data_IF_029209639162
#
_entry.id   IF_029209639162
#
_cell.length_a   1.000
_cell.length_b   1.000
_cell.length_c   1.000
_cell.angle_alpha   90.00
_cell.angle_beta   90.00
_cell.angle_gamma   90.00
#
_symmetry.space_group_name_H-M   'P 1'
#
loop_
_entity.id
_entity.type
_entity.pdbx_description
1 polymer ?
#
# COMPACT_ATOMS: atom_id res chain seq x y z
N UNK A 1 0.60 6.39 10.90
CA UNK A 1 -0.07 7.55 11.17
C UNK A 1 -1.49 7.28 11.74
N UNK A 2 -1.90 7.81 12.57
CA UNK A 2 -3.56 7.30 13.17
C UNK A 2 -4.39 8.10 12.54
N UNK A 3 -5.56 7.05 11.68
CA UNK A 3 -6.98 7.76 11.43
C UNK A 3 -7.62 7.71 12.77
N UNK A 4 -8.91 9.00 12.40
CA UNK A 4 -9.97 8.58 13.09
C UNK A 4 -10.75 7.83 12.49
N UNK A 5 -12.14 6.88 13.37
CA UNK A 5 -12.87 6.58 12.29
C UNK A 5 -13.54 7.22 10.98
N UNK A 6 -13.73 8.25 11.16
CA UNK A 6 -14.68 8.78 10.10
C UNK A 6 -13.86 8.99 8.84
N UNK A 7 -11.96 9.25 9.32
CA UNK A 7 -11.12 9.46 8.46
C UNK A 7 -11.06 7.90 7.64
N UNK A 8 -11.31 6.94 8.39
CA UNK A 8 -10.97 5.70 7.42
C UNK A 8 -12.25 5.27 7.42
N UNK A 9 -13.18 5.80 7.05
CA UNK A 9 -14.81 5.69 6.54
C UNK A 9 -14.16 6.35 4.93
N UNK A 10 -13.80 7.51 5.08
CA UNK A 10 -13.74 8.37 4.05
C UNK A 10 -12.56 7.64 3.01
N UNK A 11 -11.69 7.37 3.76
CA UNK A 11 -10.33 7.17 3.13
C UNK A 11 -10.72 5.85 2.29
N UNK A 12 -11.43 4.83 3.06
CA UNK A 12 -12.07 3.10 2.40
C UNK A 12 -12.86 3.96 1.48
N UNK A 13 -13.74 4.78 1.58
CA UNK A 13 -14.95 5.14 0.00
C UNK A 13 -14.09 5.85 -1.30
N UNK A 14 -13.22 6.74 -0.83
CA UNK A 14 -12.46 7.37 -1.65
C UNK A 14 -11.45 6.21 -2.90
N UNK A 15 -11.01 5.07 -2.08
CA UNK A 15 -10.20 3.90 -2.07
C UNK A 15 -10.98 2.72 -3.49
N UNK A 16 -12.69 2.85 -2.59
CA UNK A 16 -13.61 2.31 -3.54
C UNK A 16 -13.75 2.82 -4.82
N UNK A 17 -13.68 4.06 -4.69
CA UNK A 17 -14.25 4.74 -6.02
C UNK A 17 -12.93 5.13 -6.78
N UNK A 18 -11.54 5.15 -6.31
CA UNK A 18 -10.68 4.88 -7.14
C UNK A 18 -10.62 3.50 -7.98
N UNK A 19 -10.38 2.45 -7.19
CA UNK A 19 -10.59 1.14 -7.74
C UNK A 19 -11.75 1.22 -8.76
N UNK A 20 -13.00 1.13 -8.41
CA UNK A 20 -14.03 1.05 -9.57
C UNK A 20 -13.79 2.51 -10.67
N UNK A 21 -13.74 3.50 -10.64
CA UNK A 21 -14.08 4.43 -11.55
C UNK A 21 -12.83 5.03 -11.73
N UNK A 22 -11.74 5.18 -11.40
CA UNK A 22 -10.59 5.72 -11.48
C UNK A 22 -10.15 6.72 -10.84
N UNK A 23 -8.84 7.38 -10.75
CA UNK A 23 -8.56 8.37 -9.96
C UNK A 23 -9.42 10.00 -10.92
N UNK A 24 -9.47 9.56 -12.08
CA UNK A 24 -9.52 11.14 -12.79
C UNK A 24 -11.39 11.73 -12.31
N UNK A 25 -12.21 10.31 -11.73
CA UNK A 25 -13.65 10.57 -11.60
C UNK A 25 -13.85 10.72 -10.56
N UNK A 26 -12.86 10.58 -9.44
CA UNK A 26 -12.84 10.59 -7.94
C UNK A 26 -12.89 12.50 -7.52
N UNK A 27 -13.52 12.43 -7.16
CA UNK A 27 -13.99 13.93 -6.56
C UNK A 27 -14.39 14.20 -5.36
N UNK A 28 -14.28 15.05 -4.40
CA UNK A 28 -14.37 15.74 -2.98
C UNK A 28 -16.13 14.89 -2.69
N UNK A 29 -17.12 15.37 -3.75
CA UNK A 29 -18.36 15.24 -4.07
C UNK A 29 -19.19 13.82 -4.01
N UNK A 30 -18.11 12.87 -4.97
CA UNK A 30 -18.20 11.81 -4.84
C UNK A 30 -18.30 10.76 -3.64
N UNK A 31 -16.79 11.03 -3.57
CA UNK A 31 -16.24 10.15 -1.65
C UNK A 31 -17.32 11.29 -0.67
N UNK A 32 -17.68 12.40 -0.61
CA UNK A 32 -18.87 12.32 0.26
C UNK A 32 -20.06 12.08 0.06
N UNK A 33 -20.44 11.35 -1.09
CA UNK A 33 -21.64 10.57 -0.76
C UNK A 33 -21.15 9.46 -0.81
N UNK A 34 -20.22 8.78 -1.04
CA UNK A 34 -20.02 7.11 -0.53
C UNK A 34 -19.39 7.05 0.73
N UNK A 35 -19.26 7.67 1.25
CA UNK A 35 -18.76 7.51 2.65
C UNK A 35 -19.92 8.24 3.60
N UNK A 36 -20.98 8.13 2.77
CA UNK A 36 -22.27 8.81 4.10
C UNK A 36 -21.88 9.73 4.83
N UNK A 37 -20.95 10.83 4.63
CA UNK A 37 -20.98 12.15 5.11
C UNK A 37 -21.05 13.73 4.60
N UNK A 38 -21.20 14.64 4.84
CA UNK A 38 -21.45 16.01 4.31
C UNK A 38 -19.99 16.27 3.84
N UNK A 39 -20.39 17.17 2.18
CA UNK A 39 -18.67 17.59 1.94
C UNK A 39 -17.99 18.63 2.92
N UNK A 40 -18.86 19.19 3.47
CA UNK A 40 -17.95 20.08 4.76
C UNK A 40 -17.49 19.17 5.62
N UNK A 41 -17.69 18.18 6.16
CA UNK A 41 -17.23 17.36 7.18
C UNK A 41 -15.93 16.66 6.32
N UNK A 42 -15.64 16.01 5.24
CA UNK A 42 -15.58 16.00 4.30
C UNK A 42 -13.65 17.15 4.17
N UNK A 43 -14.46 18.07 3.83
CA UNK A 43 -13.51 18.84 3.27
C UNK A 43 -12.40 19.37 4.43
N UNK A 44 -13.46 19.39 5.83
CA UNK A 44 -13.20 19.69 7.33
C UNK A 44 -11.51 18.78 7.63
N UNK A 45 -11.30 17.31 7.27
CA UNK A 45 -10.53 16.37 7.46
C UNK A 45 -9.63 17.05 6.45
N UNK A 46 -9.56 17.00 5.11
CA UNK A 46 -8.72 16.75 4.12
C UNK A 46 -8.96 18.41 3.01
N UNK A 47 -7.96 18.80 3.01
CA UNK A 47 -7.59 19.72 2.15
C UNK A 47 -7.92 20.11 0.74
N UNK A 48 -8.74 19.30 0.15
CA UNK A 48 -8.70 19.13 -1.47
C UNK A 48 -8.80 17.43 -1.59
N UNK A 49 -8.92 17.59 -2.91
CA UNK A 49 -8.74 15.60 -3.80
C UNK A 49 -7.15 15.37 -3.42
N UNK A 50 -6.08 16.64 -3.77
CA UNK A 50 -4.78 15.92 -3.59
C UNK A 50 -4.13 15.15 -2.18
N UNK A 51 -4.89 15.74 -0.90
CA UNK A 51 -4.69 15.66 0.24
C UNK A 51 -5.41 14.08 0.50
N UNK A 52 -6.77 14.36 0.08
CA UNK A 52 -7.24 12.79 -0.19
C UNK A 52 -6.93 11.99 -0.87
N UNK A 53 -6.03 11.77 -1.64
CA UNK A 53 -5.83 10.73 -2.49
C UNK A 53 -4.69 10.39 -1.74
N UNK A 54 -3.28 11.28 -1.30
CA UNK A 54 -2.48 10.52 -0.65
C UNK A 54 -3.05 9.88 0.25
N UNK A 55 -3.37 10.68 1.32
CA UNK A 55 -4.00 9.47 2.67
C UNK A 55 -4.75 8.28 2.35
N UNK A 56 -5.30 8.11 1.57
CA UNK A 56 -5.91 7.22 1.07
C UNK A 56 -4.69 6.34 0.41
N UNK A 57 -4.38 6.62 -0.54
CA UNK A 57 -3.19 5.56 -0.81
C UNK A 57 -1.97 4.59 0.88
N UNK A 58 -1.87 6.40 1.81
CA UNK A 58 -1.31 5.96 3.04
C UNK A 58 -1.77 4.35 3.57
N UNK A 59 -3.24 4.83 3.87
CA UNK A 59 -4.08 3.97 4.24
C UNK A 59 -3.78 2.78 3.31
N UNK A 60 -4.49 2.54 2.07
CA UNK A 60 -4.14 1.41 1.36
C UNK A 60 -2.66 0.72 1.77
N UNK A 61 -1.85 1.67 1.85
CA UNK A 61 -0.85 0.77 2.04
C UNK A 61 -0.42 0.18 3.84
N UNK A 62 -0.94 1.26 4.61
CA UNK A 62 -0.86 0.40 5.75
C UNK A 62 -1.85 -0.69 6.04
N UNK A 63 -2.74 -0.91 5.18
CA UNK A 63 -3.55 -2.13 5.27
C UNK A 63 -2.73 -3.78 4.43
N UNK A 64 -1.90 -3.16 3.20
CA UNK A 64 -0.97 -3.80 3.11
C UNK A 64 0.12 -4.67 3.63
N UNK A 65 0.56 -3.62 4.58
CA UNK A 65 1.50 -3.67 5.41
C UNK A 65 1.42 -4.22 6.52
N UNK A 66 -0.01 -4.37 7.07
CA UNK A 66 -0.54 -5.10 8.07
C UNK A 66 -0.72 -6.33 7.90
N UNK A 67 -1.69 -6.81 6.41
CA UNK A 67 -1.85 -7.72 5.99
C UNK A 67 -0.30 -8.94 5.92
N UNK A 68 0.71 -8.07 5.30
CA UNK A 68 2.00 -9.06 5.33
C UNK A 68 2.66 -8.75 6.67
N UNK A 69 2.38 -8.52 7.75
CA UNK A 69 2.89 -8.70 8.66
C UNK A 69 1.77 -9.95 10.07
N UNK A 70 0.63 -9.80 9.61
CA UNK A 70 -0.29 -10.91 10.23
C UNK A 70 -0.30 -12.23 9.36
N UNK A 71 0.20 -12.15 7.99
CA UNK A 71 0.53 -13.69 7.49
C UNK A 71 1.91 -13.89 7.59
N UNK A 72 2.74 -13.26 8.00
CA UNK A 72 4.02 -13.47 8.45
C UNK A 72 4.07 -14.70 10.05
N UNK A 73 3.09 -14.11 10.78
CA UNK A 73 3.02 -13.88 11.77
C UNK A 73 2.20 -15.21 12.14
N UNK A 74 1.21 -15.58 10.93
CA UNK A 74 0.42 -17.16 11.25
C UNK A 74 1.59 -18.05 10.62
N UNK A 75 2.36 -17.57 9.95
CA UNK A 75 3.53 -18.39 9.26
C UNK A 75 4.28 -19.27 10.38
N UNK A 76 4.32 -19.00 11.40
CA UNK A 76 5.07 -19.43 12.54
C UNK A 76 6.94 -18.62 13.05
N UNK A 77 7.41 -19.69 13.20
CA UNK A 77 8.62 -19.61 13.54
C UNK A 77 9.75 -19.59 12.33
N UNK A 78 9.31 -20.58 11.53
CA UNK A 78 9.97 -20.91 10.52
C UNK A 78 10.48 -19.57 9.25
N UNK A 79 11.58 -19.27 9.19
CA UNK A 79 12.57 -18.13 8.98
C UNK A 79 11.90 -18.11 7.16
N UNK A 80 11.62 -19.13 6.68
CA UNK A 80 11.19 -19.47 5.05
C UNK A 80 9.87 -19.64 4.90
N UNK A 81 9.02 -20.21 5.73
CA UNK A 81 7.67 -20.23 5.56
C UNK A 81 6.96 -18.37 5.82
N UNK A 82 8.01 -17.91 6.67
CA UNK A 82 7.49 -15.81 6.62
C UNK A 82 7.93 -15.69 5.50
N UNK A 83 9.32 -15.68 4.85
CA UNK A 83 9.09 -15.06 3.73
C UNK A 83 8.61 -15.53 2.97
N UNK A 84 7.81 -16.64 2.90
CA UNK A 84 6.97 -17.32 1.75
C UNK A 84 5.47 -16.32 1.77
N UNK A 85 5.08 -16.24 2.87
CA UNK A 85 3.79 -15.99 3.14
C UNK A 85 3.85 -14.47 2.88
N UNK A 86 5.13 -13.54 3.33
CA UNK A 86 5.26 -12.16 3.18
C UNK A 86 4.90 -12.00 1.67
N UNK A 87 5.99 -12.73 0.18
CA UNK A 87 5.52 -12.91 -0.83
C UNK A 87 4.19 -13.03 -1.38
N UNK A 88 3.24 -14.01 -1.16
CA UNK A 88 2.23 -14.30 -1.27
C UNK A 88 0.92 -13.22 -1.31
N UNK A 89 1.23 -12.12 -0.07
CA UNK A 89 0.59 -11.56 0.92
C UNK A 89 0.15 -10.25 -0.52
N UNK A 90 1.28 -9.80 -1.01
CA UNK A 90 1.17 -9.28 -2.46
C UNK A 90 0.27 -9.50 -3.65
N UNK A 91 -0.06 -10.66 -3.51
CA UNK A 91 -0.99 -11.44 -4.67
C UNK A 91 -2.19 -12.13 -3.65
N UNK A 92 -2.42 -11.11 -2.48
CA UNK A 92 -3.70 -11.44 -1.95
C UNK A 92 -4.79 -11.14 -2.73
N UNK A 93 -6.22 -11.66 -3.12
CA UNK A 93 -7.42 -11.26 -3.99
C UNK A 93 -7.70 -9.78 -3.64
N UNK A 94 -7.32 -9.04 -2.08
CA UNK A 94 -7.60 -7.73 -1.88
C UNK A 94 -7.00 -6.42 -2.53
N UNK A 95 -5.39 -7.16 -2.63
CA UNK A 95 -4.57 -6.23 -3.21
C UNK A 95 -4.05 -6.57 -4.98
N UNK A 96 -4.55 -7.86 -5.52
CA UNK A 96 -4.38 -8.10 -6.85
C UNK A 96 -5.29 -8.34 -7.71
N UNK A 97 -6.63 -7.93 -7.48
CA UNK A 97 -7.60 -8.03 -8.47
C UNK A 97 -7.67 -6.90 -9.81
N UNK A 98 -7.73 -7.00 -10.93
CA UNK A 98 -7.83 -6.14 -11.68
C UNK A 98 -8.10 -4.44 -11.78
N UNK A 99 -8.65 -4.12 -10.81
CA UNK A 99 -9.14 -2.80 -10.52
C UNK A 99 -7.37 -2.44 -9.08
N UNK A 100 -7.41 -3.04 -8.50
CA UNK A 100 -6.64 -2.53 -7.71
C UNK A 100 -5.17 -2.72 -8.42
N UNK A 101 -5.11 -3.27 -9.43
CA UNK A 101 -3.75 -2.87 -10.61
C UNK A 101 -3.68 -2.21 -11.49
N UNK A 102 -4.81 -1.95 -11.65
CA UNK A 102 -5.49 -0.20 -11.95
C UNK A 102 -4.85 1.14 -11.24
N UNK A 103 -5.58 0.85 -9.50
CA UNK A 103 -4.98 2.23 -9.00
C UNK A 103 -3.89 2.12 -8.34
N UNK A 104 -2.68 1.28 -8.36
CA UNK A 104 -1.60 0.92 -8.41
C UNK A 104 -0.54 1.70 -9.69
N UNK A 105 -0.94 1.36 -10.76
CA UNK A 105 -0.43 1.93 -12.12
C UNK A 105 -0.69 3.47 -12.08
N UNK A 106 -2.25 3.57 -11.78
CA UNK A 106 -2.58 5.39 -11.63
C UNK A 106 -1.78 5.90 -10.61
N UNK A 107 -1.29 5.25 -9.01
CA UNK A 107 -0.77 5.89 -8.26
C UNK A 107 0.69 6.40 -8.53
N UNK A 108 1.35 5.44 -9.52
CA UNK A 108 2.74 5.04 -10.20
C UNK A 108 2.70 6.41 -10.84
N UNK A 109 2.01 6.84 -11.92
CA UNK A 109 1.32 8.18 -12.84
C UNK A 109 1.50 9.20 -12.17
N UNK A 110 0.43 9.27 -11.02
CA UNK A 110 0.98 10.50 -10.43
C UNK A 110 1.76 11.10 -9.65
N UNK A 111 2.18 9.70 -9.13
CA UNK A 111 3.80 10.01 -8.31
C UNK A 111 5.37 10.52 -8.93
N UNK A 112 4.86 10.39 -10.22
CA UNK A 112 5.71 11.42 -11.25
C UNK A 112 5.33 13.07 -11.11
N UNK A 113 4.29 13.19 -10.82
CA UNK A 113 4.17 14.80 -10.64
C UNK A 113 4.04 15.46 -9.47
N UNK A 114 3.59 14.73 -8.46
CA UNK A 114 3.10 14.73 -7.16
C UNK A 114 4.09 14.76 -6.15
N UNK A 115 5.35 15.43 -5.32
CA UNK A 115 5.95 15.02 -4.72
C UNK A 115 5.42 14.58 -3.20
N UNK A 116 4.56 14.35 -3.30
CA UNK A 116 3.68 13.83 -1.71
C UNK A 116 3.44 12.30 -1.73
N UNK A 117 2.49 12.18 -2.84
CA UNK A 117 2.80 10.45 -3.27
C UNK A 117 3.62 9.87 -3.57
N UNK A 118 4.96 10.69 -3.80
CA UNK A 118 6.10 10.18 -4.62
C UNK A 118 7.09 9.84 -3.19
N UNK A 119 6.48 10.45 -2.40
CA UNK A 119 7.17 10.22 -0.72
C UNK A 119 6.32 9.21 0.04
N UNK A 120 5.67 8.65 -0.57
CA UNK A 120 4.37 7.77 0.73
C UNK A 120 4.47 6.90 -0.21
N UNK A 121 4.88 6.73 -1.64
CA UNK A 121 5.36 5.52 -2.58
C UNK A 121 6.80 5.12 -2.05
N UNK A 122 7.81 5.71 -1.97
CA UNK A 122 8.96 5.52 -1.45
C UNK A 122 9.36 4.87 -0.25
N UNK A 123 8.45 4.99 0.86
CA UNK A 123 8.40 4.76 1.83
C UNK A 123 7.26 3.56 2.10
N UNK A 124 6.53 3.37 1.27
CA UNK A 124 5.67 1.90 1.11
C UNK A 124 7.22 0.92 0.73
N UNK A 125 7.79 1.59 -0.06
CA UNK A 125 9.13 0.36 -0.96
C UNK A 125 10.03 0.44 0.30
N UNK A 126 10.49 1.13 0.92
CA UNK A 126 11.19 1.51 2.00
C UNK A 126 11.11 0.25 3.56
N UNK A 127 9.69 0.33 3.60
CA UNK A 127 9.28 -0.65 4.42
C UNK A 127 9.17 -2.05 4.42
N UNK A 128 8.91 -2.11 3.01
CA UNK A 128 8.57 -3.57 2.43
C UNK A 128 10.37 -3.92 2.24
N UNK A 129 11.05 -3.48 1.70
CA UNK A 129 12.64 -3.97 1.57
C UNK A 129 13.01 -4.23 3.07
N UNK A 130 12.65 -3.14 4.19
CA UNK A 130 12.90 -3.50 5.42
C UNK A 130 12.60 -5.31 6.10
N UNK A 131 11.24 -5.39 6.27
CA UNK A 131 10.57 -6.26 6.18
C UNK A 131 11.46 -8.12 5.53
N UNK A 132 11.79 -7.39 4.33
CA UNK A 132 12.21 -9.02 3.52
C UNK A 132 13.55 -9.01 3.75
N UNK A 133 14.48 -7.85 4.09
CA UNK A 133 16.18 -7.80 4.40
C UNK A 133 15.94 -8.46 5.90
N UNK A 134 15.16 -8.52 6.67
CA UNK A 134 14.95 -9.13 8.23
C UNK A 134 14.96 -10.61 7.67
N UNK A 135 14.08 -10.57 6.90
CA UNK A 135 13.46 -12.39 7.13
C UNK A 135 14.42 -13.14 6.37
N UNK A 136 14.74 -12.26 5.11
CA UNK A 136 16.22 -13.40 4.09
C UNK A 136 16.96 -13.43 4.72
N UNK A 137 17.66 -12.39 6.19
CA UNK A 137 18.86 -12.04 7.26
C UNK A 137 18.46 -13.43 8.24
N UNK A 138 17.32 -13.99 8.76
CA UNK A 138 16.85 -14.65 9.41
C UNK A 138 17.44 -15.64 8.54
N UNK A 139 16.91 -16.13 7.56
CA UNK A 139 16.76 -17.79 6.38
C UNK A 139 18.04 -17.83 6.49
N UNK A 140 19.66 -17.04 6.48
CA UNK A 140 20.49 -17.40 6.06
C UNK A 140 21.52 -15.75 6.82
N UNK A 141 21.32 -16.36 7.97
CA UNK A 141 22.55 -15.30 8.44
C UNK A 141 24.22 -15.42 8.30
N UNK A 142 24.60 -16.38 7.29
CA UNK A 142 25.76 -15.59 6.68
C UNK A 142 26.01 -14.64 5.76
N UNK A 143 24.98 -14.57 4.69
CA UNK A 143 24.65 -13.54 4.22
C UNK A 143 25.28 -12.39 4.09
N UNK A 144 26.14 -11.25 4.28
CA UNK A 144 26.37 -10.26 4.08
C UNK A 144 25.43 -9.04 3.78
N UNK A 145 24.96 -7.85 4.56
CA UNK A 145 24.49 -6.89 4.67
C UNK A 145 23.80 -6.92 2.78
N UNK A 146 25.08 -6.48 2.18
CA UNK A 146 25.00 -5.95 0.82
C UNK A 146 24.69 -7.20 0.09
N UNK A 147 24.43 -8.44 0.42
CA UNK A 147 23.93 -9.60 -0.49
C UNK A 147 22.67 -9.67 0.06
N UNK A 148 22.34 -9.64 1.31
CA UNK A 148 20.35 -9.54 1.70
C UNK A 148 19.65 -8.03 0.98
N UNK A 149 20.51 -7.60 0.38
CA UNK A 149 19.66 -6.23 -0.27
C UNK A 149 19.49 -6.55 -1.82
N UNK A 150 20.94 -6.41 -2.46
CA UNK A 150 20.86 -7.06 -3.49
C UNK A 150 19.53 -8.55 -3.84
N UNK A 151 19.63 -9.49 -3.09
CA UNK A 151 18.07 -10.56 -3.16
C UNK A 151 17.00 -9.51 -2.74
N UNK A 152 17.11 -8.66 -2.00
CA UNK A 152 15.52 -8.23 -1.59
C UNK A 152 15.67 -7.02 -2.86
N UNK A 153 16.61 -6.42 -3.39
CA UNK A 153 15.51 -5.92 -4.93
C UNK A 153 15.08 -7.14 -5.96
N UNK A 154 16.08 -8.04 -5.82
CA UNK A 154 15.91 -9.04 -6.50
C UNK A 154 14.15 -9.73 -6.67
N UNK A 155 13.96 -9.76 -6.08
CA UNK A 155 12.89 -10.16 -4.99
C UNK A 155 11.73 -9.08 -5.31
N UNK A 156 11.93 -7.85 -5.03
CA UNK A 156 11.08 -7.06 -5.14
C UNK A 156 10.65 -6.95 -6.86
N UNK A 157 11.78 -6.72 -7.60
CA UNK A 157 11.49 -6.49 -9.51
C UNK A 157 10.76 -7.56 -9.74
N UNK A 158 11.24 -9.13 -9.25
CA UNK A 158 10.35 -9.79 -9.96
C UNK A 158 9.00 -10.15 -9.48
N UNK A 159 8.41 -9.99 -8.52
CA UNK A 159 7.29 -8.98 -7.68
C UNK A 159 6.11 -8.05 -8.67
N UNK A 160 7.26 -7.20 -9.05
CA UNK A 160 6.49 -6.41 -9.57
C UNK A 160 6.48 -6.62 -11.30
N UNK A 161 7.16 -7.80 -11.72
CA UNK A 161 7.13 -7.99 -12.98
C UNK A 161 6.10 -8.82 -13.02
N UNK A 162 5.21 -9.58 -12.35
CA UNK A 162 4.13 -10.83 -12.64
C UNK A 162 3.27 -10.18 -12.27
N UNK A 163 3.02 -8.74 -12.03
CA UNK A 163 1.84 -8.03 -12.19
C UNK A 163 1.38 -7.76 -13.79
#
# INVERSE_FOLDING_TARGET
>A
MHFSETQEQILDAAMDIIVRDGLDSTSMRAVAEEADVSLGLLSYHFEGKEKLVVAAFQRATERLMQLIDDRMAEAGVDPRARVKAALRSWFDPEFSDPHHLEMWLAIWAVSRTNDEVAVAERDLYDRCAAQLNAAIKEVDRSLSPDAVGRRTIDVLALQNGLW
#
